data_IF_328854544121
#
_entry.id   IF_328854544121
#
_cell.length_a   1.000
_cell.length_b   1.000
_cell.length_c   1.000
_cell.angle_alpha   90.00
_cell.angle_beta   90.00
_cell.angle_gamma   90.00
#
_symmetry.space_group_name_H-M   'P 1'
#
loop_
_entity.id
_entity.type
_entity.pdbx_description
1 polymer ?
#
# COMPACT_ATOMS: atom_id res chain seq x y z
N UNK A 1 26.47 0.43 -12.53
CA UNK A 1 25.68 1.14 -11.58
C UNK A 1 25.68 2.69 -11.86
N UNK A 2 24.63 2.98 -12.41
CA UNK A 2 24.48 4.67 -13.11
C UNK A 2 23.70 5.16 -11.53
N UNK A 3 24.33 5.92 -10.96
CA UNK A 3 23.84 6.62 -9.81
C UNK A 3 22.33 7.22 -10.74
N UNK A 4 22.55 8.16 -11.50
CA UNK A 4 21.70 8.82 -11.69
C UNK A 4 20.47 7.99 -12.75
N UNK A 5 20.04 6.47 -12.52
CA UNK A 5 19.07 5.90 -13.01
C UNK A 5 18.38 5.72 -11.51
N UNK A 6 18.97 5.39 -10.54
CA UNK A 6 18.36 5.20 -8.87
C UNK A 6 18.06 6.56 -8.99
N UNK A 7 18.69 7.79 -9.06
CA UNK A 7 18.16 9.08 -8.61
C UNK A 7 16.93 9.54 -9.29
N UNK A 8 16.54 9.28 -10.38
CA UNK A 8 15.61 9.41 -11.38
C UNK A 8 14.32 8.59 -10.68
N UNK A 9 14.35 7.44 -10.81
CA UNK A 9 13.87 6.34 -10.55
C UNK A 9 13.06 6.79 -8.83
N UNK A 10 13.66 6.83 -7.85
CA UNK A 10 13.55 7.49 -6.95
C UNK A 10 12.55 8.78 -6.37
N UNK A 11 13.27 9.63 -7.19
CA UNK A 11 12.34 10.90 -7.57
C UNK A 11 11.43 10.31 -8.23
N UNK A 12 10.83 10.03 -8.86
CA UNK A 12 9.67 9.48 -9.73
C UNK A 12 8.86 9.07 -8.41
N UNK A 13 9.27 8.32 -7.98
CA UNK A 13 8.50 7.87 -6.53
C UNK A 13 8.48 8.79 -5.14
N UNK A 14 9.07 9.71 -5.28
CA UNK A 14 9.26 10.85 -3.89
C UNK A 14 7.91 11.51 -5.13
N UNK A 15 7.77 12.09 -6.19
CA UNK A 15 6.51 12.77 -6.72
C UNK A 15 5.20 12.13 -6.55
N UNK A 16 5.18 11.08 -6.33
CA UNK A 16 4.15 10.52 -5.91
C UNK A 16 3.61 10.62 -4.46
N UNK A 17 4.71 9.92 -3.53
CA UNK A 17 4.17 10.20 -2.43
C UNK A 17 3.99 11.98 -1.81
N UNK A 18 4.99 12.67 -2.54
CA UNK A 18 4.37 13.90 -2.16
C UNK A 18 3.52 14.94 -2.69
N UNK A 19 2.65 14.20 -3.20
CA UNK A 19 1.17 14.30 -4.24
C UNK A 19 0.49 13.61 -3.42
N UNK A 20 0.73 12.58 -2.77
CA UNK A 20 -0.60 11.84 -1.50
C UNK A 20 -0.11 13.19 -0.88
N UNK A 21 0.82 13.07 -0.19
CA UNK A 21 1.22 14.13 1.21
C UNK A 21 0.06 15.44 0.92
N UNK A 22 -0.26 16.04 -0.08
CA UNK A 22 -0.78 17.55 -0.36
C UNK A 22 -2.39 17.39 -0.54
N UNK A 23 -2.89 15.82 -0.24
CA UNK A 23 -4.66 15.63 -0.24
C UNK A 23 -4.69 15.67 1.42
N UNK A 24 -4.00 15.63 2.14
CA UNK A 24 -4.31 15.81 3.63
C UNK A 24 -4.41 17.71 4.10
N UNK A 25 -3.73 18.90 3.93
CA UNK A 25 -4.15 20.18 3.96
C UNK A 25 -5.65 20.21 3.02
N UNK A 26 -5.78 19.20 1.73
CA UNK A 26 -7.13 19.22 1.19
C UNK A 26 -7.78 18.49 2.22
N UNK A 27 -8.26 17.52 2.22
CA UNK A 27 -9.13 16.52 3.73
C UNK A 27 -9.32 17.68 4.62
N UNK A 28 -8.03 18.49 5.54
CA UNK A 28 -8.54 19.62 6.52
C UNK A 28 -9.28 20.55 6.09
N UNK A 29 -9.38 20.95 4.76
CA UNK A 29 -9.68 22.42 4.37
C UNK A 29 -11.55 21.32 4.18
N UNK A 30 -11.71 20.14 3.74
CA UNK A 30 -12.94 19.56 3.53
C UNK A 30 -13.95 19.54 4.92
N UNK A 31 -13.22 18.71 5.91
CA UNK A 31 -13.65 18.45 6.92
C UNK A 31 -13.70 19.48 8.19
N UNK A 32 -13.42 21.26 7.23
CA UNK A 32 -13.25 22.07 8.11
C UNK A 32 -12.31 22.35 9.29
N UNK A 33 -11.11 21.67 9.57
CA UNK A 33 -9.99 21.52 10.35
C UNK A 33 -8.98 22.31 9.75
N UNK A 34 -8.53 22.67 10.99
CA UNK A 34 -6.89 23.42 10.84
C UNK A 34 -5.84 23.27 9.72
N UNK A 35 -5.52 23.46 8.46
CA UNK A 35 -4.73 22.81 7.67
C UNK A 35 -3.30 22.03 8.12
N UNK A 36 -2.80 21.40 8.44
CA UNK A 36 -1.81 20.53 8.46
C UNK A 36 -0.58 21.25 7.27
N UNK A 37 -0.18 22.20 8.00
CA UNK A 37 1.12 23.17 7.46
C UNK A 37 1.96 22.54 7.02
N UNK A 38 2.58 21.43 8.05
CA UNK A 38 3.91 20.29 7.74
C UNK A 38 3.79 19.40 6.69
N UNK A 39 2.42 18.94 6.32
CA UNK A 39 2.27 17.94 5.63
C UNK A 39 2.06 18.71 3.85
N UNK A 40 2.01 20.43 3.89
CA UNK A 40 2.02 21.27 2.86
C UNK A 40 2.95 21.54 2.33
N UNK A 41 3.91 21.88 3.60
CA UNK A 41 5.60 22.64 3.05
C UNK A 41 6.01 21.11 2.81
N UNK A 42 6.06 19.94 3.70
CA UNK A 42 6.97 19.19 3.46
C UNK A 42 6.43 18.78 1.89
N UNK A 43 5.52 17.93 1.91
CA UNK A 43 5.11 17.69 0.11
C UNK A 43 5.39 18.57 -0.55
N UNK A 44 5.07 19.68 -0.54
CA UNK A 44 5.57 20.95 -1.50
C UNK A 44 7.09 20.80 -1.70
N UNK A 45 7.76 20.95 -0.79
CA UNK A 45 9.58 21.06 -0.58
C UNK A 45 9.85 19.83 -1.13
N UNK A 46 9.13 18.85 -1.36
CA UNK A 46 9.56 17.32 -1.76
C UNK A 46 9.02 17.30 -2.96
N UNK A 47 7.66 17.84 -3.60
CA UNK A 47 7.55 17.67 -4.39
C UNK A 47 8.26 18.37 -5.61
N UNK A 48 8.38 19.65 -5.57
CA UNK A 48 9.06 20.40 -6.66
C UNK A 48 10.48 19.99 -7.33
N UNK A 49 11.60 19.71 -5.99
CA UNK A 49 12.57 19.06 -6.68
C UNK A 49 13.04 17.75 -7.69
N UNK A 50 12.21 16.75 -6.61
CA UNK A 50 11.54 15.97 -7.21
C UNK A 50 11.11 15.31 -8.56
N UNK A 51 10.23 16.51 -8.88
CA UNK A 51 9.51 16.80 -9.84
C UNK A 51 10.59 17.26 -11.29
N UNK A 52 11.48 18.36 -10.85
CA UNK A 52 11.98 18.52 -11.88
C UNK A 52 13.12 17.61 -12.35
N UNK A 53 14.22 16.82 -11.16
CA UNK A 53 14.49 16.22 -11.36
C UNK A 53 14.46 14.99 -11.93
N UNK A 54 13.01 14.13 -12.09
CA UNK A 54 12.50 13.27 -12.87
C UNK A 54 12.22 13.39 -14.46
N UNK A 55 11.73 15.08 -14.26
CA UNK A 55 11.72 15.34 -15.42
C UNK A 55 13.07 15.61 -16.47
N UNK A 56 14.37 16.27 -15.63
CA UNK A 56 15.17 16.88 -15.99
C UNK A 56 16.33 15.35 -16.53
N UNK A 57 16.40 14.49 -15.93
CA UNK A 57 17.47 13.51 -15.85
C UNK A 57 16.75 12.53 -16.93
N UNK A 58 17.87 12.36 -18.06
CA UNK A 58 17.65 11.07 -19.00
C UNK A 58 18.28 10.02 -18.64
N UNK A 59 17.55 8.53 -18.29
CA UNK A 59 18.38 7.33 -18.08
C UNK A 59 17.68 6.43 -18.76
N UNK A 60 18.13 5.57 -19.27
CA UNK A 60 17.90 3.90 -19.37
C UNK A 60 17.10 3.61 -18.58
N UNK A 61 16.71 2.14 -19.37
CA UNK A 61 16.12 0.80 -18.21
C UNK A 61 17.00 0.58 -16.83
N UNK A 62 15.85 0.46 -16.40
CA UNK A 62 16.97 0.10 -14.78
C UNK A 62 17.35 -1.46 -14.83
N UNK A 63 19.03 -1.29 -14.52
CA UNK A 63 19.16 -2.94 -14.58
C UNK A 63 19.02 -3.73 -13.42
N UNK A 64 18.83 -4.31 -13.06
CA UNK A 64 18.19 -5.40 -11.80
C UNK A 64 19.08 -4.66 -10.59
N UNK A 65 20.23 -4.51 -10.08
CA UNK A 65 20.96 -3.87 -9.20
C UNK A 65 20.46 -2.80 -8.70
N UNK A 66 20.33 -1.72 -10.29
CA UNK A 66 19.81 -0.41 -9.88
C UNK A 66 18.25 -0.58 -8.79
N UNK A 67 17.45 -1.60 -10.17
CA UNK A 67 16.23 -1.75 -9.36
C UNK A 67 16.55 -1.63 -7.81
N UNK A 68 16.72 -2.76 -7.37
CA UNK A 68 17.11 -3.57 -5.74
C UNK A 68 17.51 -2.02 -4.88
N UNK A 69 18.49 -1.68 -5.66
CA UNK A 69 19.36 -0.25 -5.08
C UNK A 69 17.50 0.80 -4.41
N UNK A 70 17.27 1.01 -5.43
CA UNK A 70 15.93 1.93 -5.65
C UNK A 70 15.29 1.41 -4.70
N UNK A 71 14.54 0.39 -4.60
CA UNK A 71 14.17 -0.19 -3.65
C UNK A 71 13.63 -0.21 -2.20
N UNK A 72 15.19 -0.82 -2.61
CA UNK A 72 16.00 -0.52 -0.42
C UNK A 72 15.96 0.83 -0.07
N UNK A 73 16.50 1.68 -1.05
CA UNK A 73 16.52 2.85 -0.50
C UNK A 73 15.12 3.55 -0.35
N UNK A 74 13.94 3.62 -1.03
CA UNK A 74 12.82 4.08 -1.24
C UNK A 74 11.94 3.32 0.24
N UNK A 75 11.95 2.04 0.38
CA UNK A 75 11.86 2.03 1.73
C UNK A 75 12.26 2.39 2.95
N UNK A 76 13.37 3.37 3.07
CA UNK A 76 14.24 4.13 4.11
C UNK A 76 13.35 5.42 3.93
N UNK A 77 13.64 5.70 2.46
CA UNK A 77 13.43 7.77 2.35
C UNK A 77 11.92 7.48 2.63
N UNK A 78 11.03 7.45 1.87
CA UNK A 78 9.95 7.95 1.94
C UNK A 78 8.97 7.38 3.18
N UNK A 79 9.51 6.27 4.21
CA UNK A 79 8.74 7.08 5.35
C UNK A 79 9.56 7.44 6.47
N UNK A 80 10.94 8.24 5.93
CA UNK A 80 11.23 9.24 6.61
C UNK A 80 10.98 10.52 6.36
N UNK A 81 10.33 11.09 5.33
CA UNK A 81 9.91 12.06 4.83
C UNK A 81 8.48 12.08 5.30
N UNK A 82 7.73 10.81 5.52
CA UNK A 82 6.59 10.45 6.05
C UNK A 82 6.27 11.49 7.65
N UNK A 83 7.43 10.63 8.09
CA UNK A 83 7.98 11.06 9.73
C UNK A 83 8.33 12.51 9.96
N UNK A 84 8.86 12.97 9.25
CA UNK A 84 8.85 14.47 9.37
C UNK A 84 7.99 15.37 8.92
N UNK A 85 7.02 15.10 8.37
CA UNK A 85 5.98 16.05 8.70
C UNK A 85 4.73 15.59 9.35
N UNK A 86 4.62 14.27 10.15
CA UNK A 86 4.11 13.70 11.07
C UNK A 86 4.36 14.04 12.41
N UNK A 87 6.02 13.93 12.72
CA UNK A 87 6.29 14.60 13.73
C UNK A 87 6.10 15.97 13.83
N UNK A 88 6.02 16.65 12.92
CA UNK A 88 5.87 18.49 13.29
C UNK A 88 4.56 18.67 13.28
N UNK A 89 3.30 17.61 12.82
CA UNK A 89 2.25 18.06 12.98
C UNK A 89 1.20 17.44 14.26
N UNK A 90 2.39 16.32 14.75
CA UNK A 90 1.44 15.92 16.40
C UNK A 90 2.33 16.18 17.21
N UNK A 91 3.76 16.64 16.81
CA UNK A 91 4.28 17.41 18.07
C UNK A 91 5.04 15.73 18.48
N UNK A 92 5.35 14.85 17.83
CA UNK A 92 5.19 13.53 19.27
C UNK A 92 6.60 13.02 18.17
N UNK A 93 7.84 12.77 18.83
CA UNK A 93 9.40 12.29 18.71
C UNK A 93 9.46 11.96 17.60
N UNK A 94 10.22 12.19 16.89
CA UNK A 94 10.93 11.64 14.99
C UNK A 94 10.63 10.62 15.24
N UNK A 95 11.44 9.90 16.07
CA UNK A 95 11.54 8.44 15.98
C UNK A 95 10.35 7.56 15.77
N UNK A 96 9.26 7.74 17.04
CA UNK A 96 7.90 7.27 17.05
C UNK A 96 6.89 7.67 15.91
N UNK A 97 7.61 8.66 15.06
CA UNK A 97 6.94 9.02 13.81
C UNK A 97 7.47 8.38 12.75
N UNK A 98 8.62 7.71 12.66
CA UNK A 98 9.63 7.30 12.19
C UNK A 98 8.99 5.60 11.99
N UNK A 99 9.20 4.93 13.26
CA UNK A 99 8.55 3.49 13.89
C UNK A 99 6.52 4.13 12.65
N UNK A 100 6.00 4.26 13.37
CA UNK A 100 4.62 4.50 12.66
C UNK A 100 4.74 5.27 11.44
N UNK A 101 5.34 5.51 10.50
CA UNK A 101 5.73 5.67 9.03
C UNK A 101 6.48 4.26 8.45
N UNK A 102 7.54 3.99 8.81
CA UNK A 102 8.16 2.32 8.78
C UNK A 102 6.72 1.78 8.83
N UNK A 103 5.84 0.95 9.76
CA UNK A 103 4.97 0.21 9.69
C UNK A 103 4.18 0.44 9.05
N UNK A 104 3.55 1.73 8.52
CA UNK A 104 2.08 2.49 7.49
C UNK A 104 2.73 1.49 6.28
N UNK A 105 4.58 2.00 6.09
CA UNK A 105 4.47 1.72 4.41
C UNK A 105 4.43 0.06 3.90
N UNK A 106 4.97 -0.43 5.34
CA UNK A 106 5.74 -2.17 5.22
C UNK A 106 4.09 -2.67 5.20
N UNK A 107 3.14 -2.04 5.74
CA UNK A 107 2.05 -2.99 5.86
C UNK A 107 2.38 -3.71 7.11
N UNK A 108 2.89 -3.32 7.90
CA UNK A 108 3.11 -4.02 9.24
C UNK A 108 1.99 -3.71 10.37
N UNK A 109 1.72 -2.83 10.59
CA UNK A 109 0.17 -2.45 11.10
C UNK A 109 0.24 -1.80 12.75
N UNK A 110 1.46 -1.94 12.97
CA UNK A 110 1.73 -1.61 14.79
C UNK A 110 1.35 0.04 14.68
N UNK A 111 1.31 0.46 15.92
CA UNK A 111 1.49 1.72 16.17
C UNK A 111 2.13 1.69 17.16
N UNK A 112 2.81 3.03 17.53
CA UNK A 112 3.18 3.82 18.62
C UNK A 112 2.63 5.55 19.14
N UNK A 113 1.37 5.70 18.10
CA UNK A 113 0.08 6.77 18.60
C UNK A 113 -0.66 6.35 20.00
N UNK A 114 -0.52 6.83 20.83
CA UNK A 114 -1.70 6.23 22.02
C UNK A 114 -2.62 6.23 22.04
N UNK A 115 -2.87 7.04 21.12
CA UNK A 115 -4.58 7.60 21.70
C UNK A 115 -4.91 8.46 20.04
N UNK A 116 -5.71 7.74 19.28
CA UNK A 116 -6.06 8.40 18.04
C UNK A 116 -7.36 9.01 18.00
N UNK A 117 -8.21 9.31 18.84
CA UNK A 117 -8.95 9.96 19.49
C UNK A 117 -9.28 11.57 19.08
N UNK A 118 -8.03 12.15 19.24
CA UNK A 118 -7.57 13.48 19.04
C UNK A 118 -7.09 14.21 17.75
N UNK A 119 -6.80 12.65 16.90
CA UNK A 119 -6.05 13.12 16.05
C UNK A 119 -7.09 13.56 14.80
N UNK A 120 -6.50 14.28 14.06
CA UNK A 120 -7.27 14.82 12.56
C UNK A 120 -7.98 13.73 11.69
N UNK A 121 -8.82 13.37 11.31
CA UNK A 121 -9.40 12.95 9.98
C UNK A 121 -8.81 12.90 9.25
N UNK A 122 -7.73 13.84 8.61
CA UNK A 122 -6.69 13.45 7.68
C UNK A 122 -5.79 13.01 8.17
N UNK A 123 -5.43 13.34 9.39
CA UNK A 123 -3.97 12.22 10.04
C UNK A 123 -4.25 10.92 9.62
N UNK A 124 -5.45 10.62 10.11
CA UNK A 124 -5.91 9.22 9.99
C UNK A 124 -6.32 8.56 8.97
N UNK A 125 -6.53 9.30 7.84
CA UNK A 125 -6.47 9.40 6.44
C UNK A 125 -5.00 9.20 5.72
N UNK A 126 -4.35 9.74 5.96
CA UNK A 126 -2.68 9.23 6.08
C UNK A 126 -1.91 7.90 6.27
N UNK A 127 -2.33 7.57 8.00
CA UNK A 127 -1.93 6.57 8.11
C UNK A 127 -2.75 5.48 7.12
N UNK A 128 -4.09 5.47 6.71
CA UNK A 128 -4.60 3.98 5.85
C UNK A 128 -3.83 4.41 4.45
N UNK A 129 -3.38 5.47 4.21
CA UNK A 129 -3.14 5.42 2.66
C UNK A 129 -1.41 5.32 3.04
N UNK A 130 -1.19 5.09 4.06
CA UNK A 130 0.68 4.51 3.78
C UNK A 130 0.45 2.94 2.98
N UNK A 131 -0.64 2.36 4.57
CA UNK A 131 -0.72 1.17 4.22
C UNK A 131 -1.18 0.51 2.31
N UNK A 132 -1.79 1.29 2.14
CA UNK A 132 -2.77 1.73 0.62
C UNK A 132 -1.44 1.37 -0.46
N UNK A 133 -0.77 2.70 -0.23
CA UNK A 133 0.32 2.97 -1.25
C UNK A 133 1.43 1.82 -1.01
N UNK A 134 1.65 1.54 0.29
CA UNK A 134 2.63 0.95 0.59
C UNK A 134 2.76 -0.80 -0.12
N UNK A 135 1.80 -1.31 0.45
CA UNK A 135 1.99 -2.77 -0.70
C UNK A 135 1.52 -2.83 -2.03
N UNK A 136 0.71 -1.81 -2.63
CA UNK A 136 1.08 -1.28 -4.25
C UNK A 136 2.37 -1.32 -4.65
N UNK A 137 3.25 -0.61 -3.50
CA UNK A 137 4.77 -0.53 -3.84
C UNK A 137 5.87 -1.50 -4.30
N UNK A 138 5.06 -2.48 -2.69
CA UNK A 138 6.19 -4.13 -2.85
C UNK A 138 5.40 -4.72 -4.12
N UNK A 139 4.12 -4.53 -4.60
CA UNK A 139 4.01 -5.48 -5.85
C UNK A 139 4.28 -4.73 -6.87
N UNK A 140 4.76 -3.45 -7.26
CA UNK A 140 4.93 -2.67 -8.48
C UNK A 140 6.81 -3.11 -8.29
N UNK A 141 7.36 -3.28 -7.21
CA UNK A 141 8.55 -3.72 -7.25
C UNK A 141 8.66 -4.81 -7.31
N UNK A 142 7.77 -5.55 -7.03
CA UNK A 142 8.04 -7.11 -7.26
C UNK A 142 8.31 -7.62 -8.53
N UNK A 143 7.00 -6.75 -9.56
CA UNK A 143 6.96 -6.62 -10.73
C UNK A 143 8.05 -6.43 -11.79
N UNK A 144 8.85 -5.50 -11.22
CA UNK A 144 9.76 -4.61 -11.56
C UNK A 144 11.03 -5.70 -11.49
N UNK A 145 11.32 -6.20 -10.11
CA UNK A 145 12.54 -6.54 -10.11
C UNK A 145 12.37 -8.67 -10.18
N UNK A 146 11.49 -9.32 -10.13
CA UNK A 146 11.27 -10.30 -10.93
C UNK A 146 11.68 -10.98 -12.04
N UNK A 147 11.39 -10.10 -12.92
CA UNK A 147 12.17 -11.13 -14.19
C UNK A 147 13.09 -11.47 -14.50
N UNK A 148 13.93 -9.73 -13.60
CA UNK A 148 15.41 -9.64 -14.07
C UNK A 148 15.98 -10.68 -12.85
N UNK A 149 15.47 -11.19 -12.06
CA UNK A 149 16.04 -12.68 -11.22
C UNK A 149 15.60 -13.94 -11.85
N UNK A 150 14.44 -14.10 -12.41
CA UNK A 150 13.79 -14.68 -13.04
C UNK A 150 14.86 -15.35 -13.90
N UNK A 151 15.15 -14.28 -14.79
CA UNK A 151 16.53 -14.17 -16.17
C UNK A 151 17.74 -14.53 -15.30
N UNK A 152 18.12 -14.50 -14.76
CA UNK A 152 19.34 -14.17 -13.41
C UNK A 152 19.40 -16.05 -13.39
N UNK A 153 18.11 -16.63 -12.34
CA UNK A 153 18.04 -18.22 -12.40
C UNK A 153 18.09 -18.50 -13.85
N UNK A 154 17.52 -18.16 -14.57
CA UNK A 154 16.84 -18.95 -15.65
C UNK A 154 18.40 -18.49 -16.73
N UNK A 155 18.85 -17.98 -16.95
CA UNK A 155 20.56 -17.63 -17.36
C UNK A 155 21.38 -18.80 -16.16
N UNK A 156 21.49 -18.96 -15.15
CA UNK A 156 21.95 -19.96 -14.29
C UNK A 156 21.53 -21.44 -14.79
N UNK A 157 20.28 -21.57 -15.37
CA UNK A 157 19.61 -22.48 -15.84
C UNK A 157 19.49 -23.19 -16.95
N UNK A 158 19.41 -22.26 -18.17
CA UNK A 158 19.05 -22.33 -19.37
C UNK A 158 19.54 -21.42 -20.16
N UNK A 159 20.72 -21.41 -21.40
CA UNK A 159 20.69 -20.67 -21.68
C UNK A 159 19.28 -21.26 -23.24
N UNK A 160 18.77 -20.32 -22.97
CA UNK A 160 17.87 -20.63 -24.68
C UNK A 160 16.43 -19.90 -24.22
N UNK A 161 16.04 -18.57 -25.23
CA UNK A 161 14.88 -17.89 -25.47
C UNK A 161 14.89 -16.73 -25.17
N UNK A 162 15.07 -15.52 -25.92
CA UNK A 162 14.68 -14.63 -25.89
C UNK A 162 13.52 -13.27 -25.17
N UNK A 163 13.75 -12.10 -25.48
CA UNK A 163 13.17 -10.84 -25.09
C UNK A 163 11.97 -10.98 -24.17
N UNK A 164 11.71 -10.59 -23.11
CA UNK A 164 10.57 -10.14 -22.01
C UNK A 164 10.74 -9.11 -21.59
N UNK A 165 10.63 -8.00 -22.69
CA UNK A 165 9.85 -6.49 -22.14
C UNK A 165 8.74 -5.70 -22.24
N UNK A 166 7.73 -6.91 -23.35
CA UNK A 166 6.45 -5.49 -23.65
C UNK A 166 5.80 -6.22 -22.00
N UNK A 167 6.05 -6.93 -21.63
CA UNK A 167 5.32 -7.76 -20.19
C UNK A 167 4.88 -6.85 -18.98
N UNK A 168 6.36 -5.77 -18.59
CA UNK A 168 6.11 -5.15 -17.18
C UNK A 168 5.28 -4.44 -17.07
N UNK A 169 4.93 -3.49 -17.95
CA UNK A 169 4.06 -2.23 -18.06
C UNK A 169 2.74 -2.96 -17.51
N UNK A 170 2.32 -3.40 -18.94
CA UNK A 170 1.00 -4.03 -18.84
C UNK A 170 0.28 -4.98 -17.53
N UNK A 171 1.33 -5.53 -16.55
CA UNK A 171 1.55 -6.52 -15.65
C UNK A 171 1.17 -5.36 -14.23
N UNK A 172 2.06 -4.36 -14.26
CA UNK A 172 2.04 -3.75 -13.39
C UNK A 172 0.46 -2.69 -13.16
N UNK A 173 -0.51 -2.18 -14.44
CA UNK A 173 -1.34 -1.37 -14.88
C UNK A 173 -2.30 -2.25 -14.67
N UNK A 174 -2.40 -3.64 -14.83
CA UNK A 174 -2.90 -4.65 -14.72
C UNK A 174 -3.65 -5.07 -12.74
N UNK A 175 -2.20 -4.93 -12.42
CA UNK A 175 -2.86 -4.82 -10.65
C UNK A 175 -2.76 -3.98 -10.30
N UNK A 176 -2.57 -2.72 -10.52
CA UNK A 176 -3.08 -1.64 -9.98
C UNK A 176 -4.77 -0.99 -10.18
N UNK A 177 -5.20 -2.01 -11.41
CA UNK A 177 -6.80 -1.53 -11.56
C UNK A 177 -7.44 -2.82 -10.88
N UNK A 178 -6.65 -4.00 -10.64
CA UNK A 178 -7.45 -5.19 -9.47
C UNK A 178 -7.46 -4.52 -8.15
N UNK A 179 -6.42 -3.96 -7.54
CA UNK A 179 -5.91 -3.25 -6.55
C UNK A 179 -7.41 -2.16 -6.61
N UNK A 180 -7.48 -1.04 -7.32
CA UNK A 180 -8.34 0.26 -7.09
C UNK A 180 -9.78 -0.68 -7.27
N UNK A 181 -10.52 -1.69 -8.23
CA UNK A 181 -11.09 -2.17 -8.12
C UNK A 181 -11.88 -2.82 -7.37
N UNK A 182 -11.05 -3.44 -6.64
CA UNK A 182 -11.35 -4.37 -5.16
C UNK A 182 -11.37 -3.12 -4.18
N UNK A 183 -10.61 -2.18 -4.20
CA UNK A 183 -10.71 -1.07 -2.91
C UNK A 183 -12.06 -0.22 -3.21
N UNK A 184 -12.76 -0.26 -4.61
CA UNK A 184 -13.66 0.33 -4.73
C UNK A 184 -15.24 -0.72 -4.46
N UNK A 185 -14.67 -2.16 -4.51
CA UNK A 185 -15.88 -2.89 -4.27
C UNK A 185 -15.75 -2.96 -2.85
N UNK A 186 -14.85 -2.91 -1.66
CA UNK A 186 -15.03 -3.12 -0.41
C UNK A 186 -15.48 -1.69 -0.32
N UNK A 187 -15.36 -0.47 -0.51
CA UNK A 187 -15.56 0.75 -0.23
C UNK A 187 -17.51 0.62 0.25
N UNK A 188 -17.92 0.25 -1.31
CA UNK A 188 -19.30 0.29 -1.16
C UNK A 188 -19.89 -0.65 -0.61
N UNK A 189 -19.38 -2.23 -0.11
CA UNK A 189 -19.61 -3.07 0.61
C UNK A 189 -19.18 -2.93 2.27
N UNK A 190 -18.78 -2.21 2.61
CA UNK A 190 -18.42 -1.58 3.90
C UNK A 190 -19.58 -0.40 4.26
N UNK A 191 -19.76 0.68 3.41
CA UNK A 191 -20.81 1.13 3.39
C UNK A 191 -22.22 0.62 3.74
N UNK A 192 -22.38 -0.29 2.95
CA UNK A 192 -23.66 -0.73 3.10
C UNK A 192 -24.41 -1.64 4.44
N UNK A 193 -22.75 -2.08 5.05
CA UNK A 193 -23.10 -2.40 6.72
C UNK A 193 -23.48 -1.58 7.74
N UNK A 194 -23.29 -0.19 7.25
CA UNK A 194 -23.88 1.27 8.44
C UNK A 194 -22.21 1.81 8.28
N UNK A 195 -20.97 1.58 7.99
CA UNK A 195 -19.88 2.24 7.91
C UNK A 195 -20.18 3.91 7.09
N UNK A 196 -19.45 4.55 8.19
CA UNK A 196 -19.61 5.85 7.19
C UNK A 196 -19.00 6.30 6.12
N UNK A 197 -18.85 6.62 5.13
CA UNK A 197 -17.48 6.69 4.38
C UNK A 197 -16.40 7.38 4.98
N UNK A 198 -15.99 7.90 5.99
CA UNK A 198 -15.12 8.02 6.30
C UNK A 198 -14.16 6.95 7.21
N UNK A 199 -15.04 6.09 7.82
CA UNK A 199 -14.49 5.03 7.82
C UNK A 199 -14.26 3.81 7.02
N UNK A 200 -15.40 3.89 6.43
CA UNK A 200 -15.15 2.90 4.59
C UNK A 200 -13.80 2.94 3.89
N UNK A 201 -14.05 3.94 3.78
CA UNK A 201 -12.63 4.21 2.94
C UNK A 201 -11.05 3.70 3.87
N UNK A 202 -11.42 4.15 5.25
CA UNK A 202 -10.00 3.89 5.80
C UNK A 202 -9.65 2.67 5.77
N UNK A 203 -10.71 1.52 6.53
CA UNK A 203 -11.12 0.56 6.43
C UNK A 203 -10.73 -0.51 5.53
N UNK A 204 -11.22 0.06 3.99
CA UNK A 204 -10.76 -0.66 2.75
C UNK A 204 -9.23 -0.78 2.73
N UNK A 205 -8.66 0.87 3.13
CA UNK A 205 -7.52 1.01 2.22
C UNK A 205 -6.53 -0.20 3.22
N UNK A 206 -6.33 -0.34 4.59
CA UNK A 206 -5.95 -1.15 5.16
C UNK A 206 -5.99 -2.52 5.25
N UNK A 207 -7.10 -3.25 5.21
CA UNK A 207 -7.52 -4.16 4.73
C UNK A 207 -7.20 -4.84 3.30
N UNK A 208 -7.82 -3.98 2.66
CA UNK A 208 -6.65 -4.89 1.17
C UNK A 208 -5.69 -4.95 0.91
N UNK A 209 -5.02 -3.83 1.74
CA UNK A 209 -3.40 -3.98 2.22
C UNK A 209 -2.78 -5.26 2.88
N UNK A 210 -3.77 -5.66 3.88
CA UNK A 210 -3.68 -6.57 4.68
C UNK A 210 -3.01 -5.77 6.09
N UNK A 211 -2.57 -4.53 6.18
CA UNK A 211 -1.80 -4.16 7.17
C UNK A 211 -2.51 -3.60 8.27
N UNK A 212 -3.82 -3.60 8.47
CA UNK A 212 -4.69 -3.54 9.56
C UNK A 212 -4.44 -2.61 10.37
N UNK A 213 -4.15 -0.86 9.90
CA UNK A 213 -4.31 0.17 10.60
C UNK A 213 -5.87 0.31 10.96
N UNK A 214 -6.00 1.23 12.10
CA UNK A 214 -7.86 1.24 12.33
C UNK A 214 -7.62 3.18 12.36
N UNK A 215 -9.02 3.20 12.38
CA UNK A 215 -9.23 4.59 12.63
C UNK A 215 -9.49 4.82 14.14
N UNK A 216 -9.82 3.94 15.01
CA UNK A 216 -10.57 3.76 16.41
C UNK A 216 -9.37 2.98 17.14
N UNK A 217 -8.76 3.62 18.22
CA UNK A 217 -8.08 2.58 19.36
C UNK A 217 -8.77 1.28 19.43
N UNK A 218 -10.06 0.65 19.61
CA UNK A 218 -10.50 -0.36 19.50
C UNK A 218 -10.97 -1.27 18.66
N UNK A 219 -9.77 -0.97 17.35
CA UNK A 219 -10.03 -1.51 15.88
C UNK A 219 -11.37 -1.50 15.59
N UNK A 220 -11.91 -2.44 14.54
CA UNK A 220 -13.34 -2.73 14.51
C UNK A 220 -14.23 -3.11 15.51
N UNK A 221 -14.05 -2.91 16.44
CA UNK A 221 -14.84 -2.85 17.89
C UNK A 221 -15.74 -1.69 17.92
N UNK A 222 -15.36 -0.69 17.95
CA UNK A 222 -16.48 0.54 17.88
C UNK A 222 -17.67 0.13 16.54
N UNK A 223 -16.75 0.54 15.67
CA UNK A 223 -18.00 -0.34 14.28
C UNK A 223 -18.91 -1.28 14.29
N UNK A 224 -18.40 -2.55 14.95
CA UNK A 224 -18.89 -3.70 15.46
C UNK A 224 -20.20 -3.63 16.04
N UNK A 225 -20.21 -2.81 17.86
CA UNK A 225 -20.88 -2.25 18.58
C UNK A 225 -22.39 -1.75 18.02
N UNK A 226 -22.24 -0.96 16.92
CA UNK A 226 -23.20 -0.56 16.15
C UNK A 226 -23.75 -0.87 14.87
N UNK A 227 -22.96 -2.21 13.88
CA UNK A 227 -23.35 -2.42 13.10
C UNK A 227 -22.59 -3.75 12.50
N UNK A 228 -23.14 -4.61 13.81
CA UNK A 228 -22.23 -6.12 13.74
C UNK A 228 -22.15 -7.29 11.75
N UNK A 229 -23.02 -6.57 11.17
CA UNK A 229 -22.93 -7.46 9.56
C UNK A 229 -21.68 -6.72 9.32
N UNK A 230 -21.08 -5.49 9.34
CA UNK A 230 -19.62 -5.06 9.18
C UNK A 230 -18.78 -6.37 9.74
N UNK A 231 -18.67 -7.22 10.14
CA UNK A 231 -17.49 -8.40 9.89
C UNK A 231 -17.49 -9.24 8.94
N UNK A 232 -18.81 -9.20 7.81
CA UNK A 232 -18.33 -10.22 6.82
C UNK A 232 -17.71 -9.61 5.34
N UNK A 233 -18.49 -8.42 5.41
CA UNK A 233 -17.31 -7.80 4.11
C UNK A 233 -15.89 -7.61 4.83
N UNK A 234 -15.68 -7.02 5.96
CA UNK A 234 -14.02 -6.89 6.31
C UNK A 234 -13.42 -8.46 5.71
N UNK A 235 -13.95 -9.59 6.95
CA UNK A 235 -13.48 -11.00 6.76
C UNK A 235 -13.35 -11.14 5.33
N UNK A 236 -14.30 -10.92 4.22
CA UNK A 236 -14.28 -11.09 3.15
C UNK A 236 -12.79 -10.75 2.31
N UNK A 237 -12.45 -9.03 2.60
CA UNK A 237 -12.11 -8.57 1.92
C UNK A 237 -10.45 -8.65 2.39
N UNK A 238 -10.28 -8.93 3.94
CA UNK A 238 -8.98 -9.88 4.61
C UNK A 238 -8.14 -10.91 3.31
N UNK A 239 -9.55 -11.72 3.35
CA UNK A 239 -8.97 -12.79 3.03
C UNK A 239 -8.32 -12.85 1.12
N UNK A 240 -9.59 -11.69 0.64
CA UNK A 240 -9.07 -11.29 -0.79
C UNK A 240 -7.84 -10.69 -0.83
N UNK A 241 -7.23 -9.74 -0.02
CA UNK A 241 -6.04 -9.09 -0.05
C UNK A 241 -4.78 -9.93 0.36
N UNK A 242 -5.10 -11.02 0.69
CA UNK A 242 -4.11 -11.79 0.42
C UNK A 242 -4.36 -13.05 -0.51
N UNK A 243 -4.75 -13.14 -1.68
CA UNK A 243 -4.56 -13.80 -2.56
C UNK A 243 -4.06 -13.17 -3.29
N UNK A 244 -3.28 -14.22 -4.28
CA UNK A 244 -2.34 -13.44 -5.04
C UNK A 244 -2.83 -12.54 -6.45
N UNK A 245 -2.55 -11.73 -7.17
CA UNK A 245 -3.05 -10.94 -8.42
C UNK A 245 -3.49 -11.52 -9.56
N UNK A 246 -3.54 -12.90 -9.60
CA UNK A 246 -3.94 -13.72 -10.74
C UNK A 246 -5.52 -14.75 -10.67
N UNK A 247 -5.11 -14.49 -9.48
CA UNK A 247 -6.14 -15.37 -8.67
C UNK A 247 -8.05 -14.56 -8.60
N UNK A 248 -7.06 -12.94 -8.08
CA UNK A 248 -8.34 -11.90 -7.69
C UNK A 248 -8.83 -11.33 -9.58
N UNK A 249 -7.94 -11.44 -10.21
CA UNK A 249 -7.97 -10.97 -11.58
C UNK A 249 -9.01 -12.09 -12.10
N UNK A 250 -8.60 -13.62 -12.17
CA UNK A 250 -9.82 -14.90 -12.36
C UNK A 250 -11.34 -14.51 -11.69
N UNK A 251 -11.12 -14.36 -10.37
CA UNK A 251 -12.25 -13.98 -10.15
C UNK A 251 -12.92 -12.70 -10.47
N UNK A 252 -12.26 -11.71 -10.72
CA UNK A 252 -13.25 -10.35 -11.27
C UNK A 252 -13.62 -10.53 -12.89
N UNK A 253 -12.87 -11.60 -13.35
CA UNK A 253 -13.59 -11.86 -14.74
C UNK A 253 -14.48 -13.07 -14.75
N UNK A 254 -15.18 -13.44 -13.83
CA UNK A 254 -15.74 -14.48 -13.46
C UNK A 254 -15.22 -16.32 -14.02
N UNK A 255 -14.28 -16.32 -14.12
CA UNK A 255 -12.93 -17.26 -14.39
C UNK A 255 -12.79 -18.46 -13.80
N UNK A 256 -14.01 -18.92 -13.32
CA UNK A 256 -13.60 -19.95 -12.10
C UNK A 256 -13.38 -20.85 -11.68
N UNK A 257 -13.32 -21.63 -12.99
CA UNK A 257 -12.21 -23.05 -13.72
C UNK A 257 -11.04 -22.45 -13.18
N UNK A 258 -10.40 -21.37 -13.74
CA UNK A 258 -8.81 -20.77 -13.93
C UNK A 258 -8.48 -20.88 -12.16
N UNK A 259 -9.58 -20.27 -11.42
CA UNK A 259 -9.13 -19.91 -10.25
C UNK A 259 -9.38 -21.06 -9.23
N UNK A 260 -10.21 -22.57 -9.79
CA UNK A 260 -9.46 -23.72 -8.86
C UNK A 260 -8.91 -24.77 -8.89
N UNK A 261 -8.50 -24.44 -10.78
CA UNK A 261 -6.93 -24.75 -10.90
C UNK A 261 -5.52 -24.16 -10.41
N UNK A 262 -5.72 -22.72 -9.68
CA UNK A 262 -4.96 -22.33 -9.03
C UNK A 262 -4.07 -23.07 -7.58
N UNK A 263 -2.45 -23.45 -8.31
CA UNK A 263 -1.73 -24.44 -6.92
C UNK A 263 -1.69 -23.42 -5.57
N UNK A 264 -2.32 -22.28 -5.37
CA UNK A 264 -2.06 -21.31 -4.31
C UNK A 264 -2.96 -21.60 -3.95
N UNK A 265 -4.42 -21.16 -4.35
CA UNK A 265 -5.68 -21.20 -3.64
C UNK A 265 -6.30 -22.19 -2.67
N UNK A 266 -6.13 -23.64 -3.09
CA UNK A 266 -6.85 -24.63 -2.24
C UNK A 266 -5.58 -24.60 -0.78
N UNK A 267 -4.36 -24.66 -1.12
CA UNK A 267 -3.43 -24.88 0.29
C UNK A 267 -3.81 -23.73 1.16
N UNK A 268 -4.07 -22.29 0.95
CA UNK A 268 -4.47 -20.92 1.03
C UNK A 268 -5.34 -21.36 1.91
N UNK A 269 -6.86 -21.52 1.55
CA UNK A 269 -7.75 -21.85 2.13
C UNK A 269 -7.74 -23.06 3.19
N UNK A 270 -6.65 -24.13 2.92
CA UNK A 270 -6.90 -25.24 4.16
C UNK A 270 -6.22 -24.57 5.26
N UNK A 271 -5.04 -24.00 4.95
CA UNK A 271 -4.35 -22.94 5.61
C UNK A 271 -5.59 -22.26 7.01
N UNK A 272 -6.24 -20.93 6.18
CA UNK A 272 -7.16 -20.51 6.59
C UNK A 272 -7.67 -20.75 7.62
N UNK A 273 -8.43 -21.66 7.01
CA UNK A 273 -9.47 -22.77 7.86
C UNK A 273 -9.03 -23.78 9.40
N UNK A 274 -7.91 -24.35 8.91
CA UNK A 274 -6.80 -25.08 9.97
C UNK A 274 -6.52 -23.83 11.33
N UNK A 275 -6.26 -22.66 10.98
CA UNK A 275 -5.54 -21.64 11.68
C UNK A 275 -6.75 -21.19 12.37
N UNK A 276 -7.61 -20.91 11.27
CA UNK A 276 -9.27 -20.16 12.01
C UNK A 276 -9.74 -21.50 13.48
N UNK A 277 -9.68 -22.56 12.69
CA UNK A 277 -10.39 -23.50 13.84
C UNK A 277 -9.48 -23.75 15.46
N UNK A 278 -8.09 -23.72 15.52
CA UNK A 278 -7.18 -23.59 15.85
C UNK A 278 -7.51 -22.55 17.11
N UNK A 279 -7.84 -20.94 16.50
CA UNK A 279 -7.95 -20.28 17.59
C UNK A 279 -9.43 -20.19 18.22
N UNK A 280 -10.29 -21.27 17.90
CA UNK A 280 -11.35 -21.10 18.59
C UNK A 280 -11.71 -22.56 19.56
N UNK A 281 -10.56 -23.42 19.49
CA UNK A 281 -10.24 -24.58 20.38
C UNK A 281 -8.90 -23.86 21.33
N UNK A 282 -8.02 -22.99 21.43
CA UNK A 282 -7.41 -22.57 22.00
C UNK A 282 -8.31 -21.43 23.23
#
# INVERSE_FOLDING_TARGET
>A
MSLTSIVKALSSLLVIVSAMMLLIPIIDIMTGRPISTPFLIVGSVVLIPSLLISKKLTAGELTSYEAIATAATSWLVIPLISAIAMSLELKLPFIDMYFESLSGFTGTGFSVIPDLRPLKPSIIFWRSLMQWSGELGIVVFAVAILPHVYKVVTRVYLVERGKLTETIVSTAKMIIAIYVVYTLLGLIAYMATGMTFYEAINYIMTTIATGGMAVYNDSLRTIYLRAPLVIYPVMIFMVLGAFNFNDLRYLLRAMLRKLKESPELRPFLILLAIGSLLTVLA
#
